data_IF_495967514024
#
_entry.id   IF_495967514024
#
_cell.length_a   1.000
_cell.length_b   1.000
_cell.length_c   1.000
_cell.angle_alpha   90.00
_cell.angle_beta   90.00
_cell.angle_gamma   90.00
#
_symmetry.space_group_name_H-M   'P 1'
#
loop_
_entity.id
_entity.type
_entity.pdbx_description
1 polymer ?
#
# COMPACT_ATOMS: atom_id res chain seq x y z
N UNK A 1 -0.54 6.81 21.18
CA UNK A 1 -1.68 6.41 20.53
C UNK A 1 -1.85 6.88 19.12
N UNK A 2 -2.30 5.61 17.90
CA UNK A 2 -2.25 5.75 16.51
C UNK A 2 -3.15 7.06 16.17
N UNK A 3 -2.73 7.99 15.36
CA UNK A 3 -3.20 8.72 14.85
C UNK A 3 -5.04 8.09 14.42
N UNK A 4 -6.00 9.21 15.02
CA UNK A 4 -7.25 9.79 14.05
C UNK A 4 -7.27 9.26 12.54
N UNK A 5 -8.10 8.81 11.55
CA UNK A 5 -8.56 8.61 10.56
C UNK A 5 -9.74 9.63 10.43
N UNK A 6 -9.48 10.69 9.81
CA UNK A 6 -10.19 12.28 9.57
C UNK A 6 -10.80 12.38 8.01
N UNK A 7 -12.05 12.66 8.07
CA UNK A 7 -12.22 13.00 6.51
C UNK A 7 -11.29 13.42 5.33
N UNK A 8 -10.25 14.27 6.00
CA UNK A 8 -9.44 14.75 5.27
C UNK A 8 -8.59 14.02 4.72
N UNK A 9 -8.08 13.13 5.67
CA UNK A 9 -7.11 11.73 5.26
C UNK A 9 -7.70 11.34 4.39
N UNK A 10 -9.04 10.72 4.25
CA UNK A 10 -10.01 10.09 3.22
C UNK A 10 -9.85 10.32 2.27
N UNK A 11 -9.85 11.82 2.08
CA UNK A 11 -10.48 12.38 0.52
C UNK A 11 -8.86 12.73 0.27
N UNK A 12 -8.10 12.95 0.97
CA UNK A 12 -6.46 13.44 0.22
C UNK A 12 -5.77 11.84 -0.10
N UNK A 13 -6.18 10.73 0.39
CA UNK A 13 -5.63 9.35 -0.35
C UNK A 13 -6.49 9.30 -1.48
N UNK A 14 -7.84 9.84 -1.51
CA UNK A 14 -8.86 9.29 -2.64
C UNK A 14 -8.56 10.37 -4.14
N UNK A 15 -7.62 11.82 -3.42
CA UNK A 15 -6.99 11.95 -4.99
C UNK A 15 -5.71 12.03 -5.08
N UNK A 16 -4.82 11.13 -4.24
CA UNK A 16 -4.04 10.76 -4.42
C UNK A 16 -3.78 9.54 -5.34
N UNK A 17 -4.56 8.13 -5.55
CA UNK A 17 -4.80 7.16 -6.19
C UNK A 17 -5.58 7.52 -7.56
N UNK A 18 -6.34 8.63 -7.42
CA UNK A 18 -7.07 9.21 -8.52
C UNK A 18 -6.03 10.27 -9.49
N UNK A 19 -4.60 10.16 -8.77
CA UNK A 19 -4.07 11.22 -9.53
C UNK A 19 -3.24 10.67 -10.33
N UNK A 20 -1.68 11.37 -10.41
CA UNK A 20 -1.03 10.51 -11.69
C UNK A 20 -0.33 9.77 -11.02
N UNK A 21 -0.04 8.76 -12.41
CA UNK A 21 1.10 7.56 -12.18
C UNK A 21 1.72 7.74 -11.48
N UNK A 22 2.75 6.52 -10.34
CA UNK A 22 3.60 6.78 -9.77
C UNK A 22 5.20 6.72 -10.74
N UNK A 23 5.87 7.68 -10.54
CA UNK A 23 7.19 7.67 -11.70
C UNK A 23 8.75 7.21 -10.62
N UNK A 24 8.32 6.94 -9.66
CA UNK A 24 9.60 6.31 -8.94
C UNK A 24 9.03 5.62 -7.40
N UNK A 25 9.88 5.88 -6.94
CA UNK A 25 9.89 4.62 -5.20
C UNK A 25 9.18 5.40 -4.40
N UNK A 26 9.39 6.77 -4.46
CA UNK A 26 8.61 7.66 -3.49
C UNK A 26 7.09 8.09 -3.47
N UNK A 27 6.76 8.00 -5.26
CA UNK A 27 5.35 8.53 -5.51
C UNK A 27 4.62 7.01 -5.52
N UNK A 28 5.51 5.63 -5.32
CA UNK A 28 4.57 4.49 -5.22
C UNK A 28 4.09 4.46 -3.77
N UNK A 29 5.58 5.13 -3.37
CA UNK A 29 5.37 4.61 -1.93
C UNK A 29 3.97 5.65 -0.95
N UNK A 30 3.89 7.02 -1.82
CA UNK A 30 2.71 7.91 -1.54
C UNK A 30 1.34 6.79 -2.19
N UNK A 31 1.46 6.43 -3.31
CA UNK A 31 0.07 5.67 -3.54
C UNK A 31 -0.59 4.55 -2.63
N UNK A 32 0.49 3.52 -2.29
CA UNK A 32 0.32 2.41 -1.69
C UNK A 32 0.06 2.59 -0.33
N UNK A 33 0.54 3.90 0.45
CA UNK A 33 0.05 4.59 1.45
C UNK A 33 -0.84 4.99 1.28
N UNK A 34 -1.30 5.70 0.56
CA UNK A 34 -3.20 6.12 -0.08
C UNK A 34 -3.79 4.39 -0.08
N UNK A 35 -4.05 3.92 -0.48
CA UNK A 35 -4.13 2.50 -0.58
C UNK A 35 -4.43 1.64 0.59
N UNK A 36 -3.71 1.81 1.26
CA UNK A 36 -3.44 1.40 2.49
C UNK A 36 -4.52 1.80 3.66
N UNK A 37 -4.48 2.99 3.64
CA UNK A 37 -5.39 4.13 4.76
C UNK A 37 -7.38 4.12 4.09
N UNK A 38 -7.32 3.93 3.04
CA UNK A 38 -8.02 3.18 2.09
C UNK A 38 -8.97 2.11 2.71
N UNK A 39 -7.96 1.51 2.56
CA UNK A 39 -8.15 -0.18 3.19
C UNK A 39 -8.33 -0.36 4.54
N UNK A 40 -8.27 0.48 5.35
CA UNK A 40 -8.06 0.68 7.11
C UNK A 40 -9.74 1.31 7.48
N UNK A 41 -10.05 2.42 6.43
CA UNK A 41 -11.44 2.45 6.23
C UNK A 41 -12.98 1.96 5.96
N UNK A 42 -12.24 0.92 5.00
CA UNK A 42 -13.38 0.10 4.51
C UNK A 42 -14.34 -0.67 5.47
N UNK A 43 -14.02 -0.25 6.68
CA UNK A 43 -15.12 -1.61 8.05
C UNK A 43 -15.56 -0.18 8.50
N UNK A 44 -15.34 0.98 8.33
CA UNK A 44 -15.67 2.48 9.00
C UNK A 44 -17.01 2.75 8.38
N UNK A 45 -18.39 3.28 8.87
CA UNK A 45 -19.44 2.98 7.85
C UNK A 45 -19.54 4.48 7.62
N UNK A 46 -18.99 5.48 8.45
CA UNK A 46 -18.72 6.54 7.43
C UNK A 46 -17.74 7.50 6.68
N UNK A 47 -16.91 6.55 6.04
CA UNK A 47 -15.89 6.38 4.79
C UNK A 47 -16.65 5.59 3.43
N UNK A 48 -17.48 4.93 3.94
CA UNK A 48 -17.47 3.85 2.95
C UNK A 48 -18.33 4.17 1.21
N UNK A 49 -18.75 5.00 1.82
CA UNK A 49 -19.37 5.97 0.48
C UNK A 49 -18.28 6.68 -0.17
N UNK A 50 -17.32 7.28 0.05
CA UNK A 50 -16.29 7.95 -0.28
C UNK A 50 -15.06 6.65 -0.72
N UNK A 51 -14.98 5.52 -0.10
CA UNK A 51 -13.63 4.58 -0.44
C UNK A 51 -14.89 3.42 -0.77
N UNK A 52 -15.28 3.00 -1.53
CA UNK A 52 -15.22 1.54 -1.91
C UNK A 52 -14.34 0.92 -2.19
N UNK A 53 -15.10 -0.52 -1.68
CA UNK A 53 -13.60 -1.27 -1.68
C UNK A 53 -13.73 -1.91 -3.15
N UNK A 54 -14.38 -1.49 -3.67
CA UNK A 54 -13.95 -1.96 -5.22
C UNK A 54 -12.85 -1.25 -5.78
N UNK A 55 -12.97 0.32 -5.13
CA UNK A 55 -11.61 1.08 -5.53
C UNK A 55 -10.15 0.71 -5.06
N UNK A 56 -10.52 0.23 -3.65
CA UNK A 56 -9.13 -0.08 -3.44
C UNK A 56 -8.47 -1.40 -3.34
N UNK A 57 -9.65 -2.37 -4.41
CA UNK A 57 -9.09 -3.52 -4.53
C UNK A 57 -8.53 -3.11 -6.19
N UNK A 58 -9.13 -2.55 -7.05
CA UNK A 58 -9.16 -1.71 -8.07
C UNK A 58 -7.34 -1.21 -8.50
N UNK A 59 -7.37 -0.30 -7.30
CA UNK A 59 -6.00 0.45 -7.12
C UNK A 59 -4.95 -0.46 -6.46
N UNK A 60 -4.79 -1.37 -5.88
CA UNK A 60 -3.76 -2.59 -5.34
C UNK A 60 -3.40 -3.29 -6.46
N UNK A 61 -4.39 -3.88 -7.62
CA UNK A 61 -4.13 -4.28 -8.28
C UNK A 61 -3.11 -3.89 -9.59
N UNK A 62 -3.79 -2.44 -10.10
CA UNK A 62 -3.16 -1.15 -10.51
C UNK A 62 -2.01 -1.17 -10.37
N UNK A 63 -1.11 -0.78 -9.13
CA UNK A 63 0.06 -0.20 -8.31
C UNK A 63 0.83 -1.72 -8.45
N UNK A 64 0.71 -3.16 -8.29
CA UNK A 64 1.01 -4.13 -8.72
C UNK A 64 1.31 -4.38 -9.89
N UNK A 65 0.50 -4.29 -11.12
CA UNK A 65 1.02 -3.96 -12.64
C UNK A 65 1.93 -3.21 -13.40
N UNK A 66 1.89 -1.69 -12.32
CA UNK A 66 2.86 -1.07 -12.30
C UNK A 66 4.01 -1.46 -12.32
N UNK A 67 4.37 -2.35 -10.71
CA UNK A 67 5.30 -2.83 -10.10
C UNK A 67 5.96 -3.83 -11.27
N UNK A 68 4.98 -4.86 -11.62
CA UNK A 68 5.29 -6.02 -12.50
C UNK A 68 5.91 -5.41 -13.54
N UNK A 69 5.49 -4.19 -14.36
CA UNK A 69 6.06 -3.37 -15.43
C UNK A 69 7.40 -2.52 -14.90
N UNK A 70 7.89 -2.30 -14.02
CA UNK A 70 8.95 -1.72 -13.68
C UNK A 70 9.11 -2.14 -11.88
N UNK A 71 10.54 -2.67 -11.63
CA UNK A 71 10.74 -3.49 -10.57
C UNK A 71 11.13 -2.62 -9.49
N UNK A 72 11.63 -1.21 -10.18
CA UNK A 72 12.41 -0.11 -8.90
C UNK A 72 10.94 0.57 -8.15
N UNK A 73 9.96 0.54 -8.85
CA UNK A 73 8.80 1.15 -8.01
C UNK A 73 9.06 0.95 -6.36
N UNK A 74 9.40 -0.16 -5.85
CA UNK A 74 8.93 -1.24 -4.89
C UNK A 74 10.29 -2.29 -4.33
N UNK A 75 10.55 -2.46 -3.09
CA UNK A 75 11.71 -3.28 -2.84
C UNK A 75 11.21 -4.64 -3.35
N UNK A 76 10.38 -4.84 -3.22
CA UNK A 76 9.89 -6.38 -3.68
C UNK A 76 7.98 -6.50 -3.64
N UNK A 77 7.45 -7.46 -4.64
CA UNK A 77 5.96 -7.62 -4.24
C UNK A 77 6.49 -9.49 -4.97
N UNK A 78 4.95 -9.84 -4.00
CA UNK A 78 4.53 -11.56 -4.57
C UNK A 78 3.27 -11.29 -3.92
N UNK A 79 2.83 -12.31 -4.97
CA UNK A 79 1.28 -13.16 -4.46
C UNK A 79 1.27 -14.55 -4.05
N UNK A 80 0.47 -14.69 -2.85
CA UNK A 80 0.21 -15.95 -2.22
C UNK A 80 -1.13 -16.04 -2.57
N UNK A 81 -1.19 -17.03 -3.55
CA UNK A 81 -2.10 -17.66 -4.18
C UNK A 81 -3.27 -18.58 -3.32
N UNK A 82 -2.35 -19.35 -2.70
CA UNK A 82 -3.60 -20.11 -1.51
C UNK A 82 -4.92 -19.20 -0.46
N UNK A 83 -3.26 -18.02 -0.18
CA UNK A 83 -4.34 -17.37 0.76
C UNK A 83 -4.99 -15.75 -0.29
N UNK A 84 -4.76 -16.08 -1.36
CA UNK A 84 -5.20 -14.65 -2.23
C UNK A 84 -4.96 -13.69 -2.04
N UNK A 85 -3.98 -13.09 -1.41
CA UNK A 85 -2.78 -12.04 -0.98
C UNK A 85 -1.64 -11.68 -2.11
N UNK A 86 -1.82 -10.12 -2.05
CA UNK A 86 -0.95 -9.70 -2.59
C UNK A 86 0.01 -9.15 -1.33
N UNK A 87 1.27 -9.23 -1.41
CA UNK A 87 1.76 -8.53 -0.51
C UNK A 87 3.45 -7.41 -1.35
N UNK A 88 3.34 -6.32 -0.95
CA UNK A 88 4.40 -5.33 -1.42
C UNK A 88 5.37 -4.88 -0.49
N UNK A 89 6.52 -4.59 -0.50
CA UNK A 89 7.27 -4.10 0.40
C UNK A 89 7.63 -2.65 -0.67
N UNK A 90 8.02 -1.69 0.52
CA UNK A 90 8.50 -0.61 0.39
C UNK A 90 8.87 -0.02 1.33
N UNK A 91 10.44 0.96 1.16
CA UNK A 91 10.82 1.41 2.39
C UNK A 91 10.75 0.86 3.86
N UNK A 92 10.64 -0.86 3.87
CA UNK A 92 10.78 -1.90 4.96
C UNK A 92 9.47 -2.17 5.21
N UNK A 93 8.21 -1.33 4.98
CA UNK A 93 6.75 -1.58 5.26
C UNK A 93 6.67 -2.60 4.27
N UNK A 94 5.87 -4.12 4.99
CA UNK A 94 5.18 -4.90 3.65
C UNK A 94 3.67 -4.75 3.83
N UNK A 95 3.11 -4.17 2.93
CA UNK A 95 1.60 -4.04 2.75
C UNK A 95 1.11 -5.81 1.56
N UNK A 96 -0.23 -5.40 2.32
CA UNK A 96 -0.59 -6.41 2.36
C UNK A 96 -2.49 -6.28 1.20
N UNK A 97 -2.85 -7.06 0.46
CA UNK A 97 -3.90 -6.73 -0.03
C UNK A 97 -4.86 -7.96 -0.28
N UNK A 98 -5.64 -8.31 0.00
CA UNK A 98 -6.58 -9.67 0.34
C UNK A 98 -7.50 -9.83 -1.36
N UNK A 99 -7.99 -10.36 -2.43
CA UNK A 99 -8.71 -10.33 -3.27
C UNK A 99 -8.36 -9.47 -4.35
N UNK A 100 -7.22 -9.29 -4.68
CA UNK A 100 -7.18 -8.23 -5.49
C UNK A 100 -7.46 -8.60 -7.14
N UNK A 101 -7.22 -8.24 -8.13
CA UNK A 101 -7.74 -8.85 -9.50
C UNK A 101 -6.80 -9.68 -10.03
N UNK A 102 -6.90 -10.80 -9.57
CA UNK A 102 -6.05 -11.74 -9.79
C UNK A 102 -5.80 -12.30 -11.12
N UNK A 103 -6.89 -12.30 -11.97
CA UNK A 103 -7.23 -12.26 -12.90
C UNK A 103 -6.81 -11.71 -14.26
N UNK A 104 -6.64 -10.49 -14.00
CA UNK A 104 -6.19 -9.43 -15.20
C UNK A 104 -4.42 -9.29 -15.56
N UNK A 105 -4.22 -9.17 -16.86
CA UNK A 105 -3.01 -10.29 -17.99
C UNK A 105 -1.94 -9.48 -17.50
N UNK A 106 -1.96 -8.12 -16.74
CA UNK A 106 -0.24 -7.66 -16.34
C UNK A 106 0.04 -8.76 -15.37
N UNK A 107 -0.21 -9.16 -14.47
CA UNK A 107 -0.76 -9.39 -13.54
C UNK A 107 -0.44 -10.83 -13.13
N UNK A 108 -1.43 -11.79 -14.08
CA UNK A 108 -1.57 -13.53 -14.09
C UNK A 108 -0.29 -14.09 -14.64
N UNK A 109 0.44 -13.11 -15.41
CA UNK A 109 2.21 -13.98 -15.66
C UNK A 109 2.85 -13.66 -14.91
N UNK A 110 2.94 -12.87 -14.39
CA UNK A 110 3.78 -12.31 -13.07
C UNK A 110 3.46 -13.70 -12.29
N UNK A 111 2.39 -13.72 -11.66
CA UNK A 111 1.56 -14.86 -10.62
C UNK A 111 1.95 -16.13 -10.88
N UNK A 112 2.11 -16.44 -11.93
CA UNK A 112 2.52 -17.93 -12.52
C UNK A 112 3.92 -17.81 -13.03
N UNK A 113 4.66 -17.15 -12.79
CA UNK A 113 6.11 -17.20 -13.60
C UNK A 113 7.01 -17.49 -12.33
N UNK A 114 8.43 -17.98 -12.23
CA UNK A 114 9.51 -18.33 -11.25
C UNK A 114 9.89 -17.34 -10.58
N UNK A 115 9.74 -15.91 -10.87
CA UNK A 115 9.56 -15.01 -10.21
C UNK A 115 8.83 -14.45 -9.21
N UNK A 116 7.56 -14.35 -8.92
CA UNK A 116 6.92 -15.23 -8.46
C UNK A 116 6.97 -15.91 -7.04
N UNK A 117 7.93 -15.23 -5.48
CA UNK A 117 8.76 -15.98 -4.66
C UNK A 117 7.52 -14.97 -3.58
N UNK A 118 6.88 -16.26 -3.00
CA UNK A 118 5.22 -15.57 -1.89
C UNK A 118 6.34 -15.42 -0.44
N UNK A 119 6.38 -14.33 -0.32
CA UNK A 119 7.11 -13.97 0.72
C UNK A 119 6.14 -14.01 1.69
N UNK A 120 6.89 -14.46 3.43
CA UNK A 120 6.28 -14.38 4.50
C UNK A 120 5.41 -13.16 5.27
N UNK A 121 4.02 -13.12 5.76
CA UNK A 121 3.88 -11.87 6.24
C UNK A 121 4.40 -11.70 7.55
N UNK A 122 5.21 -10.11 8.11
CA UNK A 122 6.04 -10.03 8.41
C UNK A 122 5.45 -9.72 10.03
N UNK A 123 4.07 -9.90 10.52
CA UNK A 123 3.45 -9.63 11.40
C UNK A 123 2.96 -8.69 11.92
N UNK A 124 3.34 -7.56 11.02
CA UNK A 124 2.84 -6.10 11.29
C UNK A 124 1.46 -5.74 10.79
N UNK A 125 0.84 -5.18 12.03
CA UNK A 125 -0.89 -4.33 11.24
C UNK A 125 -0.10 -3.20 10.88
N UNK A 126 -0.71 -3.17 9.75
CA UNK A 126 -0.56 -1.57 9.13
C UNK A 126 -1.62 -1.10 8.94
N UNK A 127 -3.05 -1.14 9.30
CA UNK A 127 -4.16 -0.41 9.77
C UNK A 127 -4.00 0.43 10.59
N UNK A 128 -4.07 0.17 11.71
CA UNK A 128 -3.90 0.81 13.04
C UNK A 128 -3.37 2.14 12.89
N UNK A 129 -1.92 2.11 12.54
CA UNK A 129 -0.41 2.86 11.98
C UNK A 129 -0.84 4.19 10.66
N UNK A 130 -2.42 3.02 10.08
CA UNK A 130 -2.07 3.70 8.28
C UNK A 130 -1.97 5.45 7.73
N UNK A 131 -2.55 6.27 8.94
CA UNK A 131 -2.32 7.80 9.16
C UNK A 131 -1.09 8.20 9.14
N UNK A 132 -0.48 7.02 10.59
CA UNK A 132 1.36 7.99 9.84
C UNK A 132 1.90 7.22 8.68
N UNK A 133 1.84 6.23 8.55
CA UNK A 133 2.29 5.62 7.37
C UNK A 133 1.93 6.91 6.23
N UNK A 134 0.90 7.17 6.09
CA UNK A 134 0.65 8.25 4.62
C UNK A 134 0.86 9.67 5.12
N UNK A 135 1.29 10.11 6.35
CA UNK A 135 1.92 11.48 6.89
C UNK A 135 3.76 11.42 6.71
N UNK A 136 4.18 10.52 6.78
CA UNK A 136 5.41 9.96 6.33
C UNK A 136 5.77 10.05 5.07
N UNK A 137 4.63 9.37 3.87
CA UNK A 137 5.18 9.30 2.69
C UNK A 137 4.52 10.57 2.40
N UNK A 138 3.78 11.38 2.34
CA UNK A 138 3.45 12.91 2.18
C UNK A 138 4.91 13.52 2.23
N UNK A 139 5.37 13.46 3.53
CA UNK A 139 6.87 13.91 4.11
C UNK A 139 8.13 13.68 3.03
N UNK A 140 8.11 12.59 2.50
CA UNK A 140 9.21 11.95 2.29
C UNK A 140 9.04 12.85 0.44
N UNK A 141 7.95 12.97 -0.18
CA UNK A 141 7.85 13.87 -1.67
C UNK A 141 7.84 14.96 -0.66
N UNK A 142 7.52 15.70 0.14
CA UNK A 142 7.96 17.45 0.15
C UNK A 142 9.66 17.30 0.39
N UNK A 143 10.02 16.25 0.92
CA UNK A 143 11.36 16.33 1.31
C UNK A 143 12.37 14.90 0.91
N UNK A 144 12.61 14.90 -0.46
CA UNK A 144 12.90 13.76 -1.47
C UNK A 144 14.27 13.20 -0.88
N UNK A 145 15.28 14.26 -0.34
CA UNK A 145 16.88 13.47 0.66
C UNK A 145 16.24 13.07 2.26
N UNK A 146 15.37 13.35 2.39
CA UNK A 146 15.20 12.71 4.01
C UNK A 146 15.16 11.20 3.71
N UNK A 147 15.93 10.73 4.97
CA UNK A 147 15.70 9.39 5.40
C UNK A 147 14.28 8.85 6.16
N UNK A 148 13.49 8.47 6.11
CA UNK A 148 12.17 8.24 6.77
C UNK A 148 11.88 6.92 6.82
N UNK A 149 13.44 5.78 7.35
CA UNK A 149 13.24 4.68 7.66
C UNK A 149 13.20 4.36 9.37
N UNK A 150 13.98 5.74 10.20
CA UNK A 150 14.08 5.46 11.79
C UNK A 150 12.59 5.93 12.21
N UNK A 151 11.87 6.88 11.24
CA UNK A 151 10.20 7.25 11.26
C UNK A 151 9.40 5.79 11.15
N UNK A 152 9.80 5.59 10.03
CA UNK A 152 8.81 4.02 9.72
C UNK A 152 9.17 3.24 10.76
N UNK A 153 10.40 2.61 11.48
CA UNK A 153 10.80 1.61 12.38
C UNK A 153 10.26 2.13 13.77
N UNK A 154 10.43 3.28 14.09
CA UNK A 154 9.54 3.89 15.17
C UNK A 154 7.75 3.53 14.87
N UNK A 155 7.20 3.83 14.01
CA UNK A 155 5.68 3.58 13.81
C UNK A 155 5.52 2.05 13.97
N UNK A 156 6.37 1.08 13.19
CA UNK A 156 6.48 -0.28 13.30
C UNK A 156 6.36 -0.90 14.99
N UNK A 157 7.19 -0.52 15.67
CA UNK A 157 7.16 -0.96 16.80
C UNK A 157 6.66 -0.78 17.48
N UNK A 158 5.24 0.21 17.83
CA UNK A 158 3.89 0.21 17.99
C UNK A 158 2.97 -0.76 17.73
N UNK A 159 3.21 -1.62 16.79
CA UNK A 159 2.11 -2.37 16.49
C UNK A 159 3.25 -4.29 16.72
N UNK A 160 4.34 -3.90 17.06
CA UNK A 160 4.69 -5.20 17.74
C UNK A 160 4.93 -5.38 18.90
N UNK A 161 4.50 -4.26 20.09
CA UNK A 161 4.09 -4.98 20.89
C UNK A 161 2.68 -4.87 21.48
#
# INVERSE_FOLDING_TARGET
MPSEITLEHVQLSFDIIHGKDPRDKDEFFLNIAAVNLLNATAKKKEFKKIAPYKDIKRHATYLFSLWVADHTLADEASYDIADKCLYIRCYTLQFSFHFIYDKYQPIVEFIHSDENKPTTWDGVKLQPIAVDILNIAVEKIKNPLGDINDKINEIKQREIE
#
